data_IF_015325853399
#
_entry.id   IF_015325853399
#
_cell.length_a   1.000
_cell.length_b   1.000
_cell.length_c   1.000
_cell.angle_alpha   90.00
_cell.angle_beta   90.00
_cell.angle_gamma   90.00
#
_symmetry.space_group_name_H-M   'P 1'
#
loop_
_entity.id
_entity.type
_entity.pdbx_description
1 polymer ?
#
# COMPACT_ATOMS: atom_id res chain seq x y z
N UNK A 1 -4.84 -3.38 -21.93
CA UNK A 1 -3.89 -2.42 -20.78
C UNK A 1 -3.89 -3.33 -19.93
N UNK A 2 -3.05 -3.77 -19.68
CA UNK A 2 -1.99 -4.91 -18.96
C UNK A 2 -0.85 -3.71 -18.02
N UNK A 3 -0.50 -2.65 -19.25
CA UNK A 3 0.75 -2.17 -18.87
C UNK A 3 0.56 -0.59 -18.35
N UNK A 4 -0.77 -0.48 -18.03
CA UNK A 4 -1.05 1.31 -17.26
C UNK A 4 -0.71 0.92 -15.67
N UNK A 5 0.33 1.88 -15.13
CA UNK A 5 0.45 2.05 -14.03
C UNK A 5 0.41 3.26 -13.29
N UNK A 6 0.14 3.92 -12.05
CA UNK A 6 0.10 5.03 -11.84
C UNK A 6 1.66 6.15 -11.91
N UNK A 7 3.03 5.38 -12.37
CA UNK A 7 4.18 5.88 -12.75
C UNK A 7 4.30 5.99 -14.12
N UNK A 8 3.92 5.26 -15.07
CA UNK A 8 3.48 5.32 -15.77
C UNK A 8 3.03 6.23 -16.78
N UNK A 9 1.53 6.53 -16.20
CA UNK A 9 0.88 7.66 -16.15
C UNK A 9 1.85 8.17 -15.80
N UNK A 10 1.67 8.91 -14.50
CA UNK A 10 2.58 10.14 -14.17
C UNK A 10 3.76 10.67 -14.87
N UNK A 11 4.80 9.52 -15.26
CA UNK A 11 5.68 10.09 -16.56
C UNK A 11 5.40 10.69 -17.42
N UNK A 12 4.32 10.05 -18.30
CA UNK A 12 3.39 10.34 -19.58
C UNK A 12 3.07 12.02 -19.47
N UNK A 13 2.18 11.98 -18.43
CA UNK A 13 1.89 13.46 -18.16
C UNK A 13 2.77 14.52 -18.02
N UNK A 14 3.78 14.47 -17.09
CA UNK A 14 5.25 15.44 -17.02
C UNK A 14 5.65 15.54 -18.30
N UNK A 15 5.60 14.65 -19.41
CA UNK A 15 6.25 14.58 -20.81
C UNK A 15 5.12 15.37 -21.37
N UNK A 16 3.67 14.90 -21.37
CA UNK A 16 2.96 16.00 -22.12
C UNK A 16 2.81 17.14 -22.03
N UNK A 17 2.95 17.34 -20.52
CA UNK A 17 3.02 18.96 -19.85
C UNK A 17 4.32 20.22 -20.69
N UNK A 18 5.39 19.08 -21.33
CA UNK A 18 6.49 19.77 -21.93
C UNK A 18 6.38 19.35 -23.42
N UNK A 19 5.72 18.39 -24.17
CA UNK A 19 6.12 18.00 -25.35
C UNK A 19 4.81 16.92 -25.78
N UNK A 20 4.48 16.94 -27.00
CA UNK A 20 3.31 15.98 -27.82
C UNK A 20 4.25 14.50 -26.94
N UNK A 21 3.28 13.51 -26.38
CA UNK A 21 3.41 12.47 -25.74
C UNK A 21 3.24 11.26 -27.36
N UNK A 22 4.17 10.31 -27.58
CA UNK A 22 3.95 9.25 -28.78
C UNK A 22 3.72 8.34 -27.73
N UNK A 23 3.23 6.94 -28.46
CA UNK A 23 2.95 6.20 -28.25
C UNK A 23 4.35 5.24 -27.80
N UNK A 24 5.51 5.39 -28.53
CA UNK A 24 6.80 4.88 -27.86
C UNK A 24 7.41 4.88 -26.91
N UNK A 25 6.84 6.22 -26.71
CA UNK A 25 7.76 6.77 -24.96
C UNK A 25 6.68 6.31 -24.06
N UNK A 26 5.24 6.06 -24.03
CA UNK A 26 4.72 5.61 -23.11
C UNK A 26 4.67 3.97 -23.35
N UNK A 27 4.96 3.26 -24.29
CA UNK A 27 5.33 1.72 -23.93
C UNK A 27 6.82 1.80 -23.59
N UNK A 28 7.50 2.77 -24.11
CA UNK A 28 8.97 2.63 -23.28
C UNK A 28 9.06 2.37 -21.57
N UNK A 29 8.53 3.59 -21.04
CA UNK A 29 7.79 3.82 -19.90
C UNK A 29 7.55 2.25 -19.07
N UNK A 30 6.42 2.57 -19.57
CA UNK A 30 5.57 1.29 -19.38
C UNK A 30 6.32 -0.20 -19.19
N UNK A 31 7.22 -0.63 -20.49
CA UNK A 31 8.08 -1.64 -20.65
C UNK A 31 9.09 -1.94 -19.70
N UNK A 32 9.55 -0.86 -19.20
CA UNK A 32 10.84 -0.29 -18.15
C UNK A 32 10.39 -0.90 -16.87
N UNK A 33 9.41 -0.26 -16.20
CA UNK A 33 8.70 -0.69 -15.31
C UNK A 33 8.34 -1.92 -15.05
N UNK A 34 7.71 -2.85 -15.91
CA UNK A 34 7.23 -3.69 -16.07
C UNK A 34 8.36 -4.97 -15.75
N UNK A 35 9.49 -4.57 -16.42
CA UNK A 35 10.70 -5.37 -16.34
C UNK A 35 10.90 -5.47 -15.63
N UNK A 36 11.56 -4.05 -14.69
CA UNK A 36 12.02 -3.89 -13.69
C UNK A 36 11.00 -4.99 -12.39
N UNK A 37 9.88 -4.52 -12.69
CA UNK A 37 9.39 -5.15 -11.75
C UNK A 37 9.86 -6.87 -11.77
N UNK A 38 9.41 -7.44 -12.92
CA UNK A 38 9.71 -8.12 -13.47
C UNK A 38 10.91 -9.33 -12.62
N UNK A 39 11.59 -8.37 -13.05
CA UNK A 39 13.65 -8.87 -12.51
C UNK A 39 13.41 -9.09 -10.96
N UNK A 40 12.95 -7.56 -10.54
CA UNK A 40 12.92 -7.68 -8.79
C UNK A 40 12.18 -8.81 -8.08
N UNK A 41 11.04 -9.56 -8.63
CA UNK A 41 10.20 -9.78 -8.24
C UNK A 41 11.15 -11.70 -8.55
N UNK A 42 11.88 -11.79 -9.56
CA UNK A 42 12.46 -13.22 -9.93
C UNK A 42 13.93 -13.11 -8.86
N UNK A 43 14.42 -12.00 -8.78
CA UNK A 43 15.39 -11.74 -8.04
C UNK A 43 15.51 -11.49 -6.20
N UNK A 44 14.20 -10.92 -6.15
CA UNK A 44 13.23 -11.76 -4.60
C UNK A 44 13.13 -12.90 -4.47
N UNK A 45 12.22 -13.82 -5.17
CA UNK A 45 12.05 -15.51 -5.30
C UNK A 45 13.28 -16.07 -5.76
N UNK A 46 14.36 -16.13 -6.15
CA UNK A 46 15.64 -16.54 -6.01
C UNK A 46 16.44 -16.35 -4.76
N UNK A 47 16.70 -14.89 -4.07
CA UNK A 47 17.34 -14.88 -3.26
C UNK A 47 16.22 -15.39 -2.10
N UNK A 48 14.88 -15.66 -1.70
CA UNK A 48 14.12 -16.27 -1.16
C UNK A 48 14.23 -17.86 -0.73
N UNK A 49 14.67 -18.22 -2.37
CA UNK A 49 14.62 -19.91 -1.78
C UNK A 49 15.80 -20.19 -1.43
N UNK A 50 17.17 -19.24 -1.58
CA UNK A 50 18.13 -19.69 -0.73
C UNK A 50 18.11 -19.48 0.70
N UNK A 51 17.54 -18.78 1.27
CA UNK A 51 17.52 -18.26 2.67
C UNK A 51 16.79 -19.29 3.64
N UNK A 52 16.53 -20.36 3.40
CA UNK A 52 15.72 -21.55 4.31
C UNK A 52 14.40 -21.35 4.81
N UNK A 53 14.58 -21.39 6.22
CA UNK A 53 13.81 -20.78 7.07
C UNK A 53 13.60 -19.59 7.24
N UNK A 54 12.95 -18.93 6.66
CA UNK A 54 12.08 -16.99 6.91
C UNK A 54 12.04 -16.81 8.23
N UNK A 55 10.82 -17.77 8.73
CA UNK A 55 10.42 -17.30 10.62
C UNK A 55 12.02 -17.26 11.48
N UNK A 56 12.77 -18.21 11.56
CA UNK A 56 13.91 -17.57 11.99
C UNK A 56 14.51 -16.28 11.72
N UNK A 57 14.69 -16.09 11.05
CA UNK A 57 15.70 -14.56 11.23
C UNK A 57 14.15 -13.31 11.25
N UNK A 58 13.15 -13.86 11.01
CA UNK A 58 11.78 -12.90 11.34
C UNK A 58 11.31 -11.74 10.01
N UNK A 59 11.88 -12.64 8.98
CA UNK A 59 11.77 -12.06 7.16
C UNK A 59 10.11 -12.16 7.20
N UNK A 60 9.43 -13.23 7.72
CA UNK A 60 7.85 -13.24 7.57
C UNK A 60 7.26 -12.28 8.00
N UNK A 61 7.85 -11.00 9.01
CA UNK A 61 7.63 -10.04 9.50
C UNK A 61 7.74 -8.51 8.89
N UNK A 62 8.35 -9.11 7.72
CA UNK A 62 8.89 -7.79 6.36
C UNK A 62 7.23 -7.49 5.98
N UNK A 63 6.65 -8.20 5.75
CA UNK A 63 5.29 -7.45 4.87
C UNK A 63 4.60 -6.42 5.98
N UNK A 64 4.39 -7.53 7.25
CA UNK A 64 3.23 -6.53 8.02
C UNK A 64 4.38 -5.19 8.32
N UNK A 65 5.37 -5.51 8.95
CA UNK A 65 6.54 -4.08 9.08
C UNK A 65 5.90 -3.16 7.90
N UNK A 66 6.34 -3.25 6.93
CA UNK A 66 6.30 -2.23 6.17
C UNK A 66 4.60 -1.41 6.17
N UNK A 67 3.73 -2.20 6.50
CA UNK A 67 2.56 -1.48 6.48
C UNK A 67 2.49 -0.68 7.66
N UNK A 68 3.08 -1.31 8.87
CA UNK A 68 3.18 -0.38 10.32
C UNK A 68 4.15 0.60 9.76
N UNK A 69 5.50 0.53 9.10
CA UNK A 69 5.94 1.93 8.79
C UNK A 69 5.37 2.65 8.10
N UNK A 70 4.45 2.67 6.98
CA UNK A 70 3.40 3.55 6.38
C UNK A 70 2.55 3.72 6.81
N UNK A 71 1.82 3.34 7.63
CA UNK A 71 0.89 3.92 8.78
C UNK A 71 1.44 4.94 9.84
N UNK A 72 2.74 5.17 9.97
CA UNK A 72 3.72 5.46 10.88
C UNK A 72 4.02 7.12 10.54
N UNK A 73 4.27 6.73 9.09
CA UNK A 73 4.08 8.17 8.24
C UNK A 73 2.91 8.83 8.17
N UNK A 74 1.22 8.22 8.52
CA UNK A 74 0.19 8.59 8.49
C UNK A 74 0.10 9.18 10.15
N UNK A 75 0.64 9.11 10.98
CA UNK A 75 0.72 9.27 12.28
C UNK A 75 0.49 11.03 12.33
N UNK A 76 -0.72 11.60 12.59
CA UNK A 76 -1.06 12.94 12.82
C UNK A 76 -1.38 13.56 14.11
N UNK A 77 -1.54 12.64 14.96
CA UNK A 77 -1.91 12.91 16.50
C UNK A 77 -2.65 11.80 17.02
N UNK A 78 -3.05 11.83 18.10
CA UNK A 78 -4.07 10.96 19.60
C UNK A 78 -5.19 10.46 18.59
N UNK A 79 -5.65 10.92 17.58
CA UNK A 79 -6.81 11.09 17.15
C UNK A 79 -6.27 9.81 15.87
N UNK A 80 -5.65 9.61 15.11
CA UNK A 80 -5.04 8.34 14.48
C UNK A 80 -4.42 7.22 15.22
N UNK A 81 -4.37 7.50 16.13
CA UNK A 81 -3.95 6.05 17.65
C UNK A 81 -5.89 5.45 18.07
N UNK A 82 -6.26 6.18 17.83
CA UNK A 82 -7.81 6.19 18.28
C UNK A 82 -8.45 5.71 17.11
N UNK A 83 -8.55 6.04 15.96
CA UNK A 83 -8.47 5.45 14.12
C UNK A 83 -8.37 4.09 14.48
N UNK A 84 -6.88 3.71 14.77
CA UNK A 84 -6.13 2.45 14.80
C UNK A 84 -7.00 1.67 15.96
N UNK A 85 -7.18 2.20 16.85
CA UNK A 85 -7.64 1.24 18.09
C UNK A 85 -8.85 0.33 17.67
N UNK A 86 -10.17 1.41 17.38
CA UNK A 86 -10.92 1.13 16.60
C UNK A 86 -10.89 -0.05 15.71
N UNK A 87 -9.98 0.12 14.47
CA UNK A 87 -9.93 -0.75 13.14
C UNK A 87 -9.21 -2.09 13.63
N UNK A 88 -8.07 -2.28 14.28
CA UNK A 88 -7.68 -3.49 15.38
C UNK A 88 -8.74 -4.04 15.99
N UNK A 89 -9.06 -3.28 16.94
CA UNK A 89 -10.12 -4.19 17.42
C UNK A 89 -11.55 -4.87 16.89
N UNK A 90 -12.05 -4.15 15.82
CA UNK A 90 -12.98 -4.36 15.08
C UNK A 90 -12.50 -5.59 14.05
N UNK A 91 -11.29 -5.52 13.25
CA UNK A 91 -10.38 -6.63 12.55
C UNK A 91 -10.32 -7.99 13.45
N UNK A 92 -9.74 -7.67 14.62
CA UNK A 92 -9.84 -8.83 15.60
C UNK A 92 -10.98 -9.79 16.21
N UNK A 93 -11.98 -8.96 16.21
CA UNK A 93 -13.40 -9.68 16.55
C UNK A 93 -14.05 -10.06 15.32
N UNK A 94 -13.96 -9.61 14.26
CA UNK A 94 -14.53 -10.36 13.07
C UNK A 94 -13.68 -10.99 12.69
N UNK A 95 -12.24 -11.50 12.57
CA UNK A 95 -11.51 -12.71 12.30
C UNK A 95 -11.68 -14.01 13.43
N UNK A 96 -12.17 -13.61 14.40
CA UNK A 96 -12.00 -14.39 15.27
C UNK A 96 -13.71 -15.25 14.94
N UNK A 97 -14.72 -13.98 14.84
CA UNK A 97 -16.08 -14.84 14.71
C UNK A 97 -16.29 -15.34 13.37
N UNK A 98 -16.11 -14.59 12.55
CA UNK A 98 -16.73 -14.69 11.29
C UNK A 98 -15.46 -14.93 10.23
N UNK A 99 -15.77 -16.78 9.54
CA UNK A 99 -15.04 -16.90 8.50
C UNK A 99 -14.72 -16.20 7.07
N UNK A 100 -13.40 -16.37 7.08
CA UNK A 100 -13.08 -15.01 5.65
C UNK A 100 -12.60 -13.84 5.90
N UNK A 101 -12.54 -12.90 5.16
CA UNK A 101 -11.56 -11.86 4.51
C UNK A 101 -12.60 -10.68 5.59
N UNK A 102 -13.58 -10.76 6.06
CA UNK A 102 -14.21 -10.11 6.07
C UNK A 102 -13.79 -8.69 7.42
N UNK A 103 -13.00 -9.20 8.25
CA UNK A 103 -12.16 -8.08 9.39
C UNK A 103 -11.49 -7.57 8.74
N UNK A 104 -11.02 -7.22 7.19
CA UNK A 104 -10.57 -6.34 6.57
C UNK A 104 -11.62 -5.08 6.27
N UNK A 105 -12.66 -5.69 5.58
CA UNK A 105 -13.91 -4.30 5.50
C UNK A 105 -14.33 -3.91 6.95
N UNK A 106 -14.59 -4.77 8.20
CA UNK A 106 -14.89 -4.64 9.41
C UNK A 106 -14.40 -3.54 9.97
N UNK A 107 -12.86 -3.70 9.95
CA UNK A 107 -11.40 -2.59 10.52
C UNK A 107 -11.54 -1.42 9.68
N UNK A 108 -11.51 -1.25 8.31
CA UNK A 108 -11.87 -0.38 7.32
C UNK A 108 -13.11 0.50 7.99
N UNK A 109 -14.26 0.19 8.37
CA UNK A 109 -15.47 0.49 8.41
C UNK A 109 -15.51 0.96 9.69
N UNK A 110 -14.71 0.08 10.97
CA UNK A 110 -14.45 0.96 12.13
C UNK A 110 -13.79 2.16 12.31
N UNK A 111 -12.52 2.11 11.40
CA UNK A 111 -11.47 3.56 11.61
C UNK A 111 -12.80 4.42 10.91
N UNK A 112 -13.06 4.24 9.97
CA UNK A 112 -13.71 5.34 9.44
C UNK A 112 -14.82 5.79 10.17
N UNK A 113 -15.69 5.13 10.78
CA UNK A 113 -17.10 5.87 11.57
C UNK A 113 -16.01 6.38 12.61
N UNK A 114 -14.91 5.95 13.57
CA UNK A 114 -14.38 7.27 14.43
C UNK A 114 -13.97 8.19 13.52
N UNK A 115 -13.09 8.05 13.00
CA UNK A 115 -12.29 9.40 12.08
C UNK A 115 -13.46 10.09 11.56
N UNK A 116 -14.69 10.05 11.44
CA UNK A 116 -15.78 10.54 11.25
C UNK A 116 -16.41 11.61 12.46
N UNK A 117 -16.04 11.14 13.40
CA UNK A 117 -16.13 11.47 14.76
C UNK A 117 -15.05 12.42 15.44
N UNK A 118 -13.82 11.82 15.43
CA UNK A 118 -13.07 12.69 15.95
C UNK A 118 -12.70 14.18 15.26
N UNK A 119 -13.13 14.09 14.13
CA UNK A 119 -13.40 15.34 13.49
C UNK A 119 -12.03 15.69 12.82
N UNK A 120 -11.23 15.36 11.75
CA UNK A 120 -10.58 16.19 11.35
C UNK A 120 -10.96 17.67 10.71
N UNK A 121 -10.80 18.66 11.28
CA UNK A 121 -10.77 19.73 10.37
C UNK A 121 -10.01 19.46 9.26
N UNK A 122 -10.72 19.71 8.24
CA UNK A 122 -9.99 19.46 6.48
C UNK A 122 -8.92 20.57 6.76
N UNK A 123 -7.61 20.06 6.48
CA UNK A 123 -6.68 20.86 5.90
C UNK A 123 -7.09 21.41 4.85
N UNK A 124 -6.82 22.79 5.06
CA UNK A 124 -7.10 23.88 4.05
C UNK A 124 -5.77 24.15 3.22
N UNK A 125 -6.17 23.46 1.97
CA UNK A 125 -4.38 23.87 0.78
C UNK A 125 -3.83 25.38 1.21
N UNK A 126 -2.85 25.86 1.60
CA UNK A 126 -2.32 26.87 1.28
C UNK A 126 -2.03 27.47 -0.22
#
# INVERSE_FOLDING_TARGET
MPVLTDESWALSEFRAMRTHLTPAFFTAAALSIYALWNISTLAGALLGSVMGDTAIIGLDFAFPAVFIVLLMGFWKGSETGLVLLASATASYLTHTYIAGAWYIAAGALAGLLVAAFTGQKAEQPA
#
